data_IF_477653155714
#
_entry.id   IF_477653155714
#
_cell.length_a   1.000
_cell.length_b   1.000
_cell.length_c   1.000
_cell.angle_alpha   90.00
_cell.angle_beta   90.00
_cell.angle_gamma   90.00
#
_symmetry.space_group_name_H-M   'P 1'
#
loop_
_entity.id
_entity.type
_entity.pdbx_description
1 polymer ?
#
# COMPACT_ATOMS: atom_id res chain seq x y z
N UNK A 1 -21.36 -10.25 -43.47
CA UNK A 1 -21.83 -9.39 -42.20
C UNK A 1 -21.37 -8.06 -42.45
N UNK A 2 -21.58 -7.23 -41.49
CA UNK A 2 -21.64 -5.87 -41.60
C UNK A 2 -20.42 -5.13 -41.59
N UNK A 3 -19.26 -4.60 -41.67
CA UNK A 3 -18.27 -4.05 -41.31
C UNK A 3 -17.63 -3.82 -40.19
N UNK A 4 -17.00 -4.36 -39.14
CA UNK A 4 -16.64 -3.73 -37.95
C UNK A 4 -15.08 -3.35 -37.60
N UNK A 5 -15.39 -1.92 -36.90
CA UNK A 5 -14.35 -1.53 -36.75
C UNK A 5 -12.89 -2.84 -35.46
N UNK A 6 -11.73 -2.70 -35.72
CA UNK A 6 -10.83 -3.58 -35.26
C UNK A 6 -9.74 -2.56 -35.03
N UNK A 7 -9.27 -3.38 -33.69
CA UNK A 7 -7.82 -3.10 -32.97
C UNK A 7 -6.89 -3.95 -33.57
N UNK A 8 -5.90 -3.94 -34.15
CA UNK A 8 -5.00 -4.63 -34.88
C UNK A 8 -3.55 -4.75 -33.52
N UNK A 9 -3.42 -5.76 -33.11
CA UNK A 9 -2.72 -6.13 -31.94
C UNK A 9 -1.34 -7.52 -32.50
N UNK A 10 -0.34 -6.70 -32.46
CA UNK A 10 0.73 -7.68 -33.13
C UNK A 10 1.59 -8.43 -31.80
N UNK A 11 1.85 -9.58 -32.47
CA UNK A 11 2.25 -10.57 -31.56
C UNK A 11 4.07 -11.28 -32.00
N UNK A 12 4.71 -11.94 -31.25
CA UNK A 12 5.98 -12.51 -31.30
C UNK A 12 5.80 -13.43 -32.94
N UNK A 13 7.05 -12.90 -33.77
CA UNK A 13 7.01 -13.84 -34.79
C UNK A 13 5.84 -13.21 -36.46
N UNK A 14 5.32 -11.55 -36.04
CA UNK A 14 4.54 -11.64 -37.27
C UNK A 14 3.23 -11.47 -36.97
N UNK A 15 2.87 -12.74 -35.61
CA UNK A 15 1.53 -12.76 -35.21
C UNK A 15 0.14 -11.30 -35.66
N UNK A 16 -0.94 -11.68 -35.81
CA UNK A 16 -1.60 -10.47 -36.02
C UNK A 16 -3.09 -10.97 -35.38
N UNK A 17 -3.62 -10.18 -34.02
CA UNK A 17 -5.19 -10.26 -34.00
C UNK A 17 -5.51 -8.86 -34.02
N UNK A 18 -6.71 -9.08 -34.52
CA UNK A 18 -7.59 -8.35 -34.61
C UNK A 18 -8.71 -8.10 -34.09
N UNK A 19 -8.64 -7.52 -32.82
CA UNK A 19 -9.60 -7.73 -31.24
C UNK A 19 -11.25 -6.00 -32.00
N UNK A 20 -11.85 -6.69 -32.17
CA UNK A 20 -13.18 -5.93 -32.56
C UNK A 20 -13.56 -4.78 -31.31
N UNK A 21 -13.94 -3.45 -31.66
CA UNK A 21 -13.69 -2.22 -30.75
C UNK A 21 -14.62 -2.54 -29.70
N UNK A 22 -15.50 -3.37 -29.50
CA UNK A 22 -16.89 -3.87 -29.20
C UNK A 22 -16.08 -4.69 -27.83
N UNK A 23 -14.79 -4.94 -27.72
CA UNK A 23 -14.47 -6.02 -27.18
C UNK A 23 -12.93 -5.37 -26.36
N UNK A 24 -12.61 -3.40 -26.45
CA UNK A 24 -11.70 -3.10 -26.01
C UNK A 24 -11.18 -3.70 -24.48
N UNK A 25 -12.16 -3.69 -23.85
CA UNK A 25 -12.55 -3.59 -22.34
C UNK A 25 -10.83 -4.79 -21.80
N UNK A 26 -10.77 -5.65 -23.14
CA UNK A 26 -10.28 -7.08 -22.73
C UNK A 26 -8.47 -6.27 -23.07
N UNK A 27 -8.27 -5.52 -23.27
CA UNK A 27 -7.39 -4.42 -23.53
C UNK A 27 -6.58 -3.52 -22.11
N UNK A 28 -5.68 -3.73 -21.63
CA UNK A 28 -4.83 -2.85 -20.76
C UNK A 28 -3.59 -2.65 -21.29
N UNK A 29 -3.50 -1.09 -20.77
CA UNK A 29 -1.98 -0.53 -21.40
C UNK A 29 -0.97 -1.07 -20.20
N UNK A 30 0.21 -1.49 -20.85
CA UNK A 30 1.49 -2.50 -20.48
C UNK A 30 2.73 -1.94 -20.47
N UNK A 31 2.66 -0.99 -18.92
CA UNK A 31 4.24 -0.47 -18.60
C UNK A 31 4.07 1.06 -18.90
N UNK A 32 5.06 2.24 -18.69
CA UNK A 32 4.94 3.70 -18.96
C UNK A 32 5.40 3.11 -20.83
N UNK A 33 5.45 4.28 -21.51
CA UNK A 33 6.25 4.36 -22.68
C UNK A 33 7.75 4.11 -23.04
N UNK A 34 8.30 3.79 -21.42
CA UNK A 34 9.93 3.70 -22.18
C UNK A 34 9.69 1.61 -22.01
N UNK A 35 9.14 1.19 -21.34
CA UNK A 35 9.20 -0.02 -21.13
C UNK A 35 8.92 -0.93 -22.35
N UNK A 36 10.68 -1.59 -22.80
CA UNK A 36 10.48 -2.28 -23.47
C UNK A 36 9.88 -3.88 -23.07
N UNK A 37 9.09 -4.16 -23.71
CA UNK A 37 7.87 -5.12 -24.05
C UNK A 37 8.09 -6.42 -24.85
N UNK A 38 8.76 -8.09 -23.89
CA UNK A 38 8.91 -9.02 -24.97
C UNK A 38 7.40 -9.25 -25.34
N UNK A 39 7.20 -9.40 -26.59
CA UNK A 39 6.11 -10.13 -27.17
C UNK A 39 5.78 -11.63 -26.84
N UNK A 40 4.28 -11.86 -26.65
CA UNK A 40 4.41 -13.18 -26.37
C UNK A 40 3.68 -14.00 -28.17
N UNK A 41 3.35 -15.30 -28.27
CA UNK A 41 3.03 -15.93 -28.96
C UNK A 41 2.49 -16.00 -28.63
N UNK A 42 1.15 -15.85 -30.41
CA UNK A 42 -0.34 -15.92 -30.10
C UNK A 42 -0.52 -17.89 -30.01
N UNK A 43 -1.57 -18.15 -29.26
CA UNK A 43 -1.47 -19.34 -29.26
C UNK A 43 -0.81 -19.94 -28.46
N UNK A 44 0.49 -19.45 -27.73
CA UNK A 44 1.21 -20.16 -27.06
C UNK A 44 0.77 -20.60 -25.76
N UNK A 45 1.03 -21.45 -24.66
CA UNK A 45 1.00 -21.87 -23.10
C UNK A 45 1.62 -20.68 -22.69
N UNK A 46 2.63 -19.79 -23.12
CA UNK A 46 3.89 -19.59 -22.22
C UNK A 46 3.25 -18.14 -21.25
N UNK A 47 2.18 -17.19 -21.49
CA UNK A 47 0.81 -16.27 -21.08
C UNK A 47 0.18 -17.29 -19.76
N UNK A 48 -0.41 -18.18 -20.27
CA UNK A 48 -0.86 -19.06 -19.31
C UNK A 48 -0.21 -19.24 -18.11
N UNK A 49 0.93 -19.90 -18.43
CA UNK A 49 2.14 -20.49 -17.71
C UNK A 49 2.32 -19.43 -16.82
N UNK A 50 2.87 -17.79 -17.14
CA UNK A 50 3.09 -16.82 -16.29
C UNK A 50 1.95 -16.37 -14.98
N UNK A 51 0.75 -16.34 -15.86
CA UNK A 51 -0.51 -16.07 -15.40
C UNK A 51 -0.85 -16.71 -14.52
N UNK A 52 -0.77 -18.23 -14.44
CA UNK A 52 -0.97 -19.38 -12.88
C UNK A 52 -0.23 -19.03 -12.39
N UNK A 53 1.73 -18.91 -12.35
CA UNK A 53 2.50 -18.79 -11.38
C UNK A 53 2.34 -17.15 -10.55
N UNK A 54 2.02 -16.23 -11.38
CA UNK A 54 1.88 -15.41 -10.69
C UNK A 54 0.84 -15.00 -9.29
N UNK A 55 -0.42 -15.60 -9.79
CA UNK A 55 -1.25 -15.66 -9.31
C UNK A 55 -1.13 -16.59 -8.28
N UNK A 56 -0.64 -17.99 -8.07
CA UNK A 56 0.02 -18.85 -6.94
C UNK A 56 0.71 -17.76 -5.92
N UNK A 57 1.58 -16.94 -6.61
CA UNK A 57 2.43 -16.33 -6.17
C UNK A 57 1.86 -15.40 -4.88
N UNK A 58 0.48 -14.35 -5.53
CA UNK A 58 -0.19 -14.12 -4.75
C UNK A 58 -0.98 -14.09 -3.50
N UNK A 59 -1.47 -15.22 -4.05
CA UNK A 59 -2.39 -15.63 -3.26
C UNK A 59 -1.13 -16.61 -2.08
N UNK A 60 -0.29 -17.40 -2.21
CA UNK A 60 0.98 -17.27 -1.13
C UNK A 60 1.01 -16.07 -0.36
N UNK A 61 1.70 -14.95 -0.93
CA UNK A 61 2.01 -13.98 -0.04
C UNK A 61 0.59 -13.15 0.59
N UNK A 62 -0.83 -13.28 0.09
CA UNK A 62 -1.99 -12.83 0.61
C UNK A 62 -1.79 -13.62 2.12
N UNK A 63 -2.18 -15.01 1.59
CA UNK A 63 -1.66 -16.20 2.86
C UNK A 63 -0.86 -15.61 3.93
N UNK A 64 0.34 -15.02 3.93
CA UNK A 64 1.39 -15.23 4.27
C UNK A 64 1.32 -13.44 5.64
N UNK A 65 0.47 -12.33 4.82
CA UNK A 65 -0.20 -11.13 5.11
C UNK A 65 -1.20 -11.83 6.38
N UNK A 66 -1.97 -12.64 6.21
CA UNK A 66 -3.17 -12.35 6.71
C UNK A 66 -3.03 -13.57 7.37
N UNK A 67 -2.18 -14.51 8.09
CA UNK A 67 -1.50 -15.28 8.93
C UNK A 67 -0.54 -14.47 10.15
N UNK A 68 -0.03 -13.26 9.22
CA UNK A 68 0.50 -12.15 10.07
C UNK A 68 -0.24 -11.33 11.12
N UNK A 69 -1.06 -10.84 10.55
CA UNK A 69 -2.23 -9.99 11.29
C UNK A 69 -3.32 -10.63 12.07
N UNK A 70 -3.49 -12.37 12.22
CA UNK A 70 -4.18 -13.00 12.75
C UNK A 70 -3.02 -13.04 13.96
N UNK A 71 -1.78 -13.55 13.83
CA UNK A 71 -0.81 -13.67 14.94
C UNK A 71 -0.51 -12.10 15.81
N UNK A 72 -0.68 -11.23 15.16
CA UNK A 72 -1.03 -9.69 15.88
C UNK A 72 -2.04 -9.74 16.52
N UNK A 73 -3.03 -9.81 16.02
CA UNK A 73 -4.73 -9.75 16.47
C UNK A 73 -4.40 -10.70 18.30
N UNK A 74 -3.99 -11.71 17.81
CA UNK A 74 -3.99 -12.77 19.40
C UNK A 74 -2.60 -12.17 20.04
N UNK A 75 -1.69 -11.47 20.27
CA UNK A 75 -1.17 -10.74 21.14
C UNK A 75 -1.16 -9.43 21.80
N UNK A 76 -1.24 -9.52 22.91
CA UNK A 76 -1.46 -8.06 23.92
C UNK A 76 -0.37 -7.33 23.75
N UNK A 77 -0.36 -6.23 24.21
CA UNK A 77 0.27 -5.19 24.32
C UNK A 77 0.35 -4.32 25.51
N UNK A 78 0.92 -3.54 26.51
CA UNK A 78 0.98 -2.67 27.00
C UNK A 78 0.20 -1.34 25.98
N UNK A 79 -0.68 -1.01 26.69
CA UNK A 79 -1.20 0.39 26.24
C UNK A 79 -0.54 1.70 26.54
N UNK A 80 -0.27 2.27 25.23
CA UNK A 80 0.74 3.67 25.30
C UNK A 80 -0.49 4.98 25.51
N UNK A 81 -0.96 5.71 27.05
CA UNK A 81 -1.86 6.62 26.99
C UNK A 81 -0.82 7.69 28.02
N UNK A 82 -0.27 8.76 27.37
CA UNK A 82 0.54 9.79 28.54
C UNK A 82 -0.52 10.04 29.33
N UNK A 83 0.03 10.44 30.60
CA UNK A 83 -0.45 11.50 31.19
C UNK A 83 -0.97 12.33 30.69
N UNK A 84 -2.20 13.11 31.15
CA UNK A 84 -3.15 14.31 30.53
C UNK A 84 -2.61 15.48 30.83
N UNK A 85 -2.86 16.25 29.60
CA UNK A 85 -2.11 17.39 29.39
C UNK A 85 -0.62 17.93 28.61
N UNK A 86 0.25 16.06 28.65
CA UNK A 86 1.15 15.95 28.31
C UNK A 86 1.24 16.43 26.85
N UNK A 87 0.73 15.16 26.28
CA UNK A 87 0.42 15.16 24.72
C UNK A 87 0.16 16.53 24.10
N UNK A 88 -1.29 17.49 24.61
CA UNK A 88 -1.06 18.78 24.26
C UNK A 88 -0.35 19.79 24.49
N UNK A 89 0.58 19.58 25.61
CA UNK A 89 1.51 20.30 25.08
C UNK A 89 2.00 19.95 24.27
N UNK A 90 2.76 19.27 24.14
CA UNK A 90 4.25 18.77 23.16
C UNK A 90 3.64 19.12 21.64
N UNK A 91 2.00 18.81 21.59
CA UNK A 91 1.31 19.57 20.29
C UNK A 91 1.52 20.65 19.98
N UNK A 92 0.99 21.43 20.63
CA UNK A 92 0.51 23.14 20.92
C UNK A 92 2.25 23.51 20.65
N UNK A 93 3.44 22.84 20.61
CA UNK A 93 4.58 23.77 20.05
C UNK A 93 4.63 23.07 18.37
N UNK A 94 4.20 22.34 18.24
CA UNK A 94 3.87 22.25 16.37
C UNK A 94 3.15 24.39 15.87
N UNK A 95 3.97 24.36 14.95
CA UNK A 95 3.77 25.71 14.79
C UNK A 95 2.71 26.03 13.38
N UNK A 96 2.25 24.62 13.07
CA UNK A 96 1.30 24.41 11.83
C UNK A 96 0.06 23.69 12.39
N UNK A 97 -1.35 24.29 11.78
CA UNK A 97 -2.04 23.93 12.03
C UNK A 97 -2.27 22.58 11.11
N UNK A 98 -2.70 21.43 11.58
CA UNK A 98 -2.81 20.08 10.90
C UNK A 98 -4.53 20.28 10.07
N UNK A 99 -3.93 19.61 8.87
CA UNK A 99 -5.13 18.98 8.07
C UNK A 99 -6.03 18.20 8.57
N UNK A 100 -7.52 17.99 7.86
CA UNK A 100 -8.44 17.06 8.62
C UNK A 100 -7.54 15.54 8.51
N UNK A 101 -7.16 15.29 7.22
CA UNK A 101 -6.20 13.95 6.90
C UNK A 101 -5.18 13.71 8.15
N UNK A 102 -4.62 14.78 8.30
CA UNK A 102 -3.40 14.58 9.09
C UNK A 102 -4.05 14.71 10.52
N UNK A 103 -4.98 15.34 10.65
CA UNK A 103 -5.54 14.97 12.21
C UNK A 103 -6.18 13.53 12.85
N UNK A 104 -6.70 13.01 11.10
CA UNK A 104 -7.48 11.58 11.48
C UNK A 104 -6.35 10.71 11.28
N UNK A 105 -4.92 11.02 11.11
CA UNK A 105 -3.90 10.29 10.72
C UNK A 105 -3.42 10.21 12.32
N UNK A 106 -3.63 11.31 12.98
CA UNK A 106 -2.99 11.38 14.56
C UNK A 106 -3.67 10.45 15.25
N UNK A 107 -5.13 10.93 14.86
CA UNK A 107 -5.72 9.94 15.92
C UNK A 107 -6.07 9.06 15.40
N UNK A 108 -5.93 8.09 14.37
CA UNK A 108 -5.63 6.95 14.56
C UNK A 108 -4.93 6.03 15.16
N UNK A 109 -3.44 6.53 15.03
CA UNK A 109 -2.34 6.27 15.06
C UNK A 109 -2.23 5.97 17.15
N UNK A 110 -2.69 7.33 17.55
CA UNK A 110 -2.83 7.31 19.03
C UNK A 110 -4.01 6.06 19.37
N UNK A 111 -5.21 5.96 19.42
CA UNK A 111 -6.42 4.98 18.99
C UNK A 111 -5.78 3.52 19.54
N UNK A 112 -4.68 3.35 18.11
CA UNK A 112 -3.94 2.13 18.36
C UNK A 112 -2.92 2.07 18.98
N UNK A 113 -2.31 2.82 19.10
CA UNK A 113 -1.18 2.60 20.80
C UNK A 113 -2.01 2.72 21.87
N UNK A 114 -3.10 3.11 22.08
CA UNK A 114 -4.06 2.90 23.33
C UNK A 114 -4.71 1.69 23.19
N UNK A 115 -4.73 0.76 22.53
CA UNK A 115 -5.76 -0.19 22.24
C UNK A 115 -5.33 -1.40 23.09
N UNK A 116 -4.11 -1.89 23.35
CA UNK A 116 -3.76 -2.77 24.31
C UNK A 116 -3.27 -4.00 23.45
N UNK A 117 -2.87 -3.84 21.64
CA UNK A 117 -2.73 -4.70 21.09
C UNK A 117 -1.46 -4.02 19.86
N UNK A 118 -0.68 -4.95 19.72
CA UNK A 118 0.15 -3.62 18.80
C UNK A 118 -0.18 -4.03 17.36
N UNK A 119 -0.07 -2.17 17.35
CA UNK A 119 -0.18 -1.18 16.51
C UNK A 119 0.93 -1.69 15.08
N UNK A 120 -0.19 -1.76 13.92
CA UNK A 120 0.74 -1.83 12.33
C UNK A 120 0.02 -1.35 11.21
N UNK A 121 0.53 0.11 11.24
CA UNK A 121 0.13 1.15 10.36
C UNK A 121 0.73 1.47 9.53
N UNK A 122 0.13 1.49 8.06
CA UNK A 122 1.42 2.26 7.19
C UNK A 122 0.25 3.74 6.92
N UNK A 123 1.05 4.61 6.88
CA UNK A 123 0.76 6.12 7.07
C UNK A 123 1.20 6.35 5.47
N UNK A 124 0.05 6.96 4.33
CA UNK A 124 0.20 6.96 2.79
C UNK A 124 0.53 8.83 3.03
N UNK A 125 0.83 9.36 2.23
CA UNK A 125 0.56 10.71 1.73
C UNK A 125 2.16 11.16 1.15
N UNK A 126 2.24 12.51 0.40
CA UNK A 126 2.82 13.21 -0.67
C UNK A 126 3.70 14.23 0.05
N UNK A 127 5.38 14.34 -0.39
CA UNK A 127 5.59 15.05 0.04
C UNK A 127 5.28 16.28 0.78
N UNK A 128 5.55 16.58 2.06
CA UNK A 128 4.82 17.96 2.76
C UNK A 128 3.95 17.45 3.15
N UNK A 129 3.37 16.76 3.42
CA UNK A 129 1.92 16.35 3.89
C UNK A 129 2.40 15.93 5.64
N UNK A 130 3.28 15.92 6.29
CA UNK A 130 3.43 16.21 7.41
C UNK A 130 3.33 15.19 8.33
N UNK A 131 3.82 13.78 7.32
CA UNK A 131 4.54 12.17 7.82
C UNK A 131 4.89 12.47 9.51
N UNK A 132 6.13 12.90 8.93
CA UNK A 132 7.14 13.05 10.05
C UNK A 132 6.51 13.55 11.34
N UNK A 133 5.21 13.95 11.27
CA UNK A 133 4.79 14.90 12.39
C UNK A 133 3.70 13.79 13.37
N UNK A 134 3.54 12.89 12.36
CA UNK A 134 2.89 11.96 12.87
C UNK A 134 3.55 10.52 13.30
N UNK A 135 4.40 10.66 12.98
CA UNK A 135 5.46 9.56 13.44
C UNK A 135 5.96 10.56 14.79
N UNK A 136 6.49 11.76 15.31
CA UNK A 136 7.24 12.19 16.24
C UNK A 136 6.12 12.39 17.35
N UNK A 137 5.14 12.77 17.09
CA UNK A 137 4.12 12.48 18.00
C UNK A 137 3.94 11.08 18.94
N UNK A 138 4.02 10.06 17.61
CA UNK A 138 3.95 8.67 18.22
C UNK A 138 5.16 8.07 19.12
N UNK A 139 6.25 8.72 18.36
CA UNK A 139 7.17 8.55 19.55
C UNK A 139 7.35 9.34 20.75
N UNK A 140 6.68 10.47 20.49
CA UNK A 140 6.18 11.28 22.22
C UNK A 140 5.84 10.49 23.25
N UNK A 141 4.43 10.12 22.76
CA UNK A 141 4.05 8.83 23.40
C UNK A 141 4.59 7.49 23.88
N UNK A 142 4.83 6.86 23.07
CA UNK A 142 5.45 5.67 23.36
C UNK A 142 6.69 6.46 24.36
N UNK A 143 7.82 7.33 24.33
CA UNK A 143 9.03 7.64 25.09
C UNK A 143 8.21 8.46 26.64
N UNK A 144 6.60 8.80 26.66
CA UNK A 144 6.70 9.22 27.65
C UNK A 144 6.00 8.34 28.64
N UNK A 145 5.68 7.00 28.21
CA UNK A 145 5.23 5.68 29.00
C UNK A 145 6.82 5.07 28.93
N UNK A 146 7.26 5.64 29.11
CA UNK A 146 8.94 4.67 29.62
C UNK A 146 9.34 4.05 28.37
N UNK A 147 9.34 3.99 26.98
CA UNK A 147 9.26 3.36 26.34
C UNK A 147 10.72 3.81 25.52
N UNK A 148 11.22 3.13 24.54
CA UNK A 148 12.52 3.05 23.82
C UNK A 148 11.64 3.27 22.14
N UNK A 149 12.19 4.32 21.45
CA UNK A 149 11.63 4.04 20.16
C UNK A 149 12.73 4.12 19.06
N UNK A 150 12.58 3.58 18.14
CA UNK A 150 13.70 3.21 16.62
C UNK A 150 13.38 3.44 15.32
N UNK A 151 13.69 4.49 15.16
CA UNK A 151 13.46 5.07 13.59
C UNK A 151 14.48 4.37 12.79
N UNK A 152 13.63 3.79 11.54
CA UNK A 152 14.70 3.06 10.35
C UNK A 152 14.39 3.16 9.39
N UNK A 153 15.27 3.96 8.73
CA UNK A 153 15.19 5.14 7.23
C UNK A 153 15.97 4.23 5.88
N UNK A 154 15.57 3.68 5.00
CA UNK A 154 16.65 3.51 3.77
C UNK A 154 17.32 4.58 3.32
N UNK A 155 18.39 4.61 3.87
CA UNK A 155 19.49 5.68 3.33
C UNK A 155 19.14 6.11 1.32
#
# INVERSE_FOLDING_TARGET
GAPHDCLETHYAGDDRLFLPVENIELLSRYGSDTAEATLDKLGGGAWQSRKARLRKRLLDMAGQLIRIAAERQMRSAPPLVPAEGLYGEFAARFPYEETDDQQTAIDSVRDDLAAGKPMDRLICGDVGFGKTEVALRAAFIAAMEGFQVAVVVPT
#
